data_IF_845865915184
#
_entry.id   IF_845865915184
#
_cell.length_a   1.000
_cell.length_b   1.000
_cell.length_c   1.000
_cell.angle_alpha   90.00
_cell.angle_beta   90.00
_cell.angle_gamma   90.00
#
_symmetry.space_group_name_H-M   'P 1'
#
loop_
_entity.id
_entity.type
_entity.pdbx_description
1 polymer ?
#
# COMPACT_ATOMS: atom_id res chain seq x y z
N UNK A 1 22.15 -7.05 -3.54
CA UNK A 1 22.47 -7.38 -4.10
C UNK A 1 22.96 -5.78 -4.95
N UNK A 2 24.12 -5.68 -5.49
CA UNK A 2 24.71 -4.13 -5.23
C UNK A 2 24.06 -3.65 -6.45
N UNK A 3 23.31 -2.49 -6.86
CA UNK A 3 22.89 -1.87 -7.95
C UNK A 3 23.52 -1.23 -8.61
N UNK A 4 23.55 -0.79 -10.05
CA UNK A 4 24.11 0.45 -10.42
C UNK A 4 23.94 1.90 -10.14
N UNK A 5 22.86 1.45 -9.06
CA UNK A 5 21.95 3.00 -8.86
C UNK A 5 22.72 3.49 -7.02
N UNK A 6 23.50 4.86 -6.80
CA UNK A 6 23.83 5.35 -5.88
C UNK A 6 23.41 6.36 -5.42
N UNK A 7 23.45 7.01 -4.51
CA UNK A 7 23.25 8.33 -4.35
C UNK A 7 23.67 9.58 -4.99
N UNK A 8 24.81 9.39 -5.33
CA UNK A 8 25.52 9.80 -6.46
C UNK A 8 25.31 9.90 -7.96
N UNK A 9 25.05 8.72 -8.29
CA UNK A 9 24.73 8.10 -9.43
C UNK A 9 23.76 6.98 -9.79
N UNK A 10 23.15 7.08 -10.95
CA UNK A 10 21.96 6.16 -11.26
C UNK A 10 22.32 5.21 -12.05
N UNK A 11 23.37 4.99 -12.70
CA UNK A 11 23.75 4.30 -13.70
C UNK A 11 25.55 3.89 -13.57
N UNK A 12 26.40 3.60 -12.13
CA UNK A 12 27.42 3.74 -12.27
C UNK A 12 28.37 2.44 -12.93
N UNK A 13 28.64 2.86 -13.73
CA UNK A 13 29.62 1.66 -14.48
C UNK A 13 30.51 0.52 -13.71
N UNK A 14 30.63 -0.80 -14.27
CA UNK A 14 31.26 -1.35 -13.57
C UNK A 14 32.20 -1.82 -14.87
N UNK A 15 33.46 -2.13 -14.18
CA UNK A 15 34.37 -3.03 -14.90
C UNK A 15 34.31 -4.81 -14.50
N UNK A 16 34.14 -5.59 -15.97
CA UNK A 16 34.74 -7.07 -15.46
C UNK A 16 35.12 -7.53 -16.01
N UNK A 17 36.38 -8.48 -15.32
CA UNK A 17 37.07 -9.71 -16.39
C UNK A 17 36.13 -10.07 -17.16
N UNK A 18 36.40 -10.25 -18.93
CA UNK A 18 35.08 -10.80 -19.65
C UNK A 18 35.12 -12.25 -19.26
N UNK A 19 35.89 -13.06 -18.74
CA UNK A 19 36.23 -14.30 -18.31
C UNK A 19 35.40 -14.28 -17.04
N UNK A 20 34.67 -13.37 -16.37
CA UNK A 20 34.13 -13.67 -15.09
C UNK A 20 33.03 -14.71 -14.63
N UNK A 21 32.09 -14.43 -15.58
CA UNK A 21 31.80 -15.75 -15.62
C UNK A 21 31.80 -17.76 -15.49
N UNK A 22 33.13 -17.67 -16.33
CA UNK A 22 34.15 -18.60 -16.13
C UNK A 22 34.79 -19.11 -15.09
N UNK A 23 34.55 -19.84 -14.48
CA UNK A 23 35.47 -19.95 -12.87
C UNK A 23 37.01 -20.26 -13.12
N UNK A 24 37.62 -20.19 -14.29
CA UNK A 24 39.42 -19.91 -14.37
C UNK A 24 39.85 -19.09 -14.95
N UNK A 25 40.44 -18.54 -12.98
CA UNK A 25 41.08 -17.30 -13.29
C UNK A 25 40.77 -15.96 -13.42
N UNK A 26 40.79 -15.06 -13.03
CA UNK A 26 40.59 -13.86 -12.08
C UNK A 26 39.13 -13.34 -11.71
N UNK A 27 38.66 -13.11 -10.71
CA UNK A 27 37.18 -12.59 -10.35
C UNK A 27 37.39 -11.54 -10.27
N UNK A 28 38.04 -10.39 -10.97
CA UNK A 28 37.98 -9.06 -10.95
C UNK A 28 36.87 -8.40 -11.44
N UNK A 29 35.65 -7.84 -10.18
CA UNK A 29 34.47 -7.04 -10.54
C UNK A 29 34.53 -5.61 -9.77
N UNK A 30 34.67 -4.82 -10.53
CA UNK A 30 34.54 -3.32 -9.80
C UNK A 30 33.52 -2.32 -10.35
N UNK A 31 32.87 -1.84 -9.21
CA UNK A 31 32.00 -0.68 -9.49
C UNK A 31 32.68 0.58 -9.74
N UNK A 32 32.52 1.54 -11.09
CA UNK A 32 33.08 2.98 -11.15
C UNK A 32 32.45 3.80 -10.90
N UNK A 33 32.00 5.03 -10.35
CA UNK A 33 31.10 5.52 -9.83
C UNK A 33 31.56 7.39 -10.29
N UNK A 34 32.09 7.65 -11.37
CA UNK A 34 32.63 8.70 -11.80
C UNK A 34 31.22 10.02 -11.50
N UNK A 35 32.18 11.60 -11.15
CA UNK A 35 31.35 12.36 -10.80
C UNK A 35 30.23 12.63 -11.86
N UNK A 36 29.13 12.83 -11.37
CA UNK A 36 27.37 13.14 -12.23
C UNK A 36 28.16 14.44 -12.74
N UNK A 37 27.08 14.98 -14.22
CA UNK A 37 27.06 16.09 -14.41
C UNK A 37 25.87 17.12 -13.56
N UNK A 38 25.62 18.61 -13.60
CA UNK A 38 24.85 19.19 -12.38
C UNK A 38 23.32 18.86 -13.12
N UNK A 39 23.16 18.33 -14.69
CA UNK A 39 21.81 18.45 -14.55
C UNK A 39 21.25 17.21 -14.78
N UNK A 40 22.56 15.32 -14.76
CA UNK A 40 22.08 14.79 -14.04
C UNK A 40 21.78 14.52 -12.68
N UNK A 41 22.78 15.20 -11.73
CA UNK A 41 22.21 15.16 -10.26
C UNK A 41 21.19 16.04 -10.36
N UNK A 42 20.67 16.84 -11.10
CA UNK A 42 19.14 17.59 -10.44
C UNK A 42 18.05 16.72 -10.53
N UNK A 43 18.06 15.57 -11.82
CA UNK A 43 17.44 14.45 -12.50
C UNK A 43 17.16 13.75 -11.38
N UNK A 44 18.27 13.71 -10.95
CA UNK A 44 18.09 12.56 -10.06
C UNK A 44 17.73 12.62 -8.51
N UNK A 45 18.00 13.84 -8.32
CA UNK A 45 17.28 14.64 -7.09
C UNK A 45 15.73 14.34 -7.32
N UNK A 46 15.19 14.87 -8.69
CA UNK A 46 13.41 15.17 -8.59
C UNK A 46 12.87 13.42 -8.87
N UNK A 47 13.75 12.80 -9.39
CA UNK A 47 13.06 10.93 -9.04
C UNK A 47 13.59 10.48 -7.66
N UNK A 48 14.20 10.71 -6.89
CA UNK A 48 14.39 10.54 -5.16
C UNK A 48 12.99 10.78 -4.65
N UNK A 49 12.58 12.65 -5.02
CA UNK A 49 11.78 13.43 -4.49
C UNK A 49 10.24 12.66 -4.95
N UNK A 50 10.21 12.31 -6.27
CA UNK A 50 9.20 11.86 -6.97
C UNK A 50 8.47 10.21 -5.43
N UNK A 51 9.56 9.24 -5.68
CA UNK A 51 9.65 8.27 -5.28
C UNK A 51 9.11 8.28 -3.52
N UNK A 52 9.89 9.44 -3.16
CA UNK A 52 9.55 9.13 -1.73
C UNK A 52 8.22 10.17 -1.57
N UNK A 53 7.60 10.86 -2.37
CA UNK A 53 5.93 11.15 -2.28
C UNK A 53 5.11 9.72 -2.78
N UNK A 54 5.72 9.18 -3.70
CA UNK A 54 5.04 7.98 -4.30
C UNK A 54 4.98 6.78 -2.82
N UNK A 55 6.15 6.69 -2.45
CA UNK A 55 6.15 6.09 -1.09
C UNK A 55 5.20 6.14 0.02
N UNK A 56 5.41 7.50 0.36
CA UNK A 56 4.08 8.39 1.13
C UNK A 56 2.96 7.90 0.67
N UNK A 57 2.36 8.19 -0.63
CA UNK A 57 1.09 7.98 -0.89
C UNK A 57 0.45 6.77 -0.45
N UNK A 58 1.61 5.63 -1.52
CA UNK A 58 1.06 4.32 -0.84
C UNK A 58 0.43 3.71 0.05
N UNK A 59 1.63 4.92 1.28
CA UNK A 59 1.42 4.60 2.83
C UNK A 59 0.04 4.72 3.50
N UNK A 60 -0.14 6.18 2.83
CA UNK A 60 -1.79 6.72 3.09
C UNK A 60 -2.79 5.84 3.13
N UNK A 61 -2.63 5.39 0.78
CA UNK A 61 -3.57 4.91 0.49
C UNK A 61 -3.72 3.40 1.17
N UNK A 62 -2.84 2.72 1.84
CA UNK A 62 -3.19 1.14 2.60
C UNK A 62 -3.73 1.58 4.00
N UNK A 63 -3.30 2.90 4.82
CA UNK A 63 -4.28 3.26 6.08
C UNK A 63 -5.64 3.22 5.39
N UNK A 64 -5.96 4.03 4.66
CA UNK A 64 -7.43 4.50 4.29
C UNK A 64 -7.71 2.91 3.75
N UNK A 65 -7.79 2.05 2.89
CA UNK A 65 -7.86 1.08 2.68
C UNK A 65 -8.27 0.10 3.94
N UNK A 66 -7.29 -0.06 4.85
CA UNK A 66 -7.90 -0.69 6.51
C UNK A 66 -9.32 -0.23 7.24
N UNK A 67 -8.74 1.26 6.72
CA UNK A 67 -9.89 2.08 7.51
C UNK A 67 -11.67 1.74 6.95
N UNK A 68 -11.31 1.44 5.74
CA UNK A 68 -12.71 1.73 4.97
C UNK A 68 -13.20 0.13 5.13
N UNK A 69 -12.41 -1.42 5.07
CA UNK A 69 -12.85 -2.37 5.57
C UNK A 69 -13.34 -2.38 7.04
N UNK A 70 -12.69 -1.69 7.83
CA UNK A 70 -13.22 -1.82 9.46
C UNK A 70 -14.75 -1.22 8.87
N UNK A 71 -14.92 -0.24 8.62
CA UNK A 71 -16.03 0.62 8.50
C UNK A 71 -17.21 -0.29 7.80
N UNK A 72 -16.96 -1.00 7.01
CA UNK A 72 -17.41 -1.85 6.16
C UNK A 72 -17.78 -3.10 7.01
N UNK A 73 -17.23 -3.51 7.60
CA UNK A 73 -17.55 -4.57 9.08
C UNK A 73 -18.74 -3.79 10.03
N UNK A 74 -18.55 -2.93 10.52
CA UNK A 74 -19.39 -2.04 11.02
C UNK A 74 -20.87 -1.58 10.50
N UNK A 75 -20.60 -1.35 9.51
CA UNK A 75 -22.00 -0.77 8.76
C UNK A 75 -22.39 -2.34 8.55
N UNK A 76 -22.23 -3.33 8.38
CA UNK A 76 -22.38 -4.94 8.09
C UNK A 76 -23.15 -5.24 9.52
N UNK A 77 -22.74 -4.89 10.31
CA UNK A 77 -23.34 -5.07 11.71
C UNK A 77 -24.67 -4.46 11.67
N UNK A 78 -24.20 -2.91 12.28
CA UNK A 78 -25.45 -1.98 11.80
C UNK A 78 -26.55 -2.54 11.04
N UNK A 79 -26.51 -3.39 10.20
CA UNK A 79 -27.41 -3.36 9.02
C UNK A 79 -28.32 -4.81 9.28
N UNK A 80 -27.42 -5.39 9.68
CA UNK A 80 -27.93 -6.88 10.14
C UNK A 80 -28.55 -6.47 11.88
N UNK A 81 -28.04 -5.48 12.86
CA UNK A 81 -29.20 -5.17 14.61
C UNK A 81 -30.54 -4.42 14.16
N UNK A 82 -30.23 -3.74 12.40
CA UNK A 82 -31.39 -3.35 12.67
C UNK A 82 -32.35 -3.71 11.64
N UNK A 83 -32.23 -5.03 10.99
CA UNK A 83 -33.43 -6.00 10.63
C UNK A 83 -33.75 -6.84 11.70
N UNK A 84 -32.93 -7.20 12.54
CA UNK A 84 -33.44 -7.87 14.02
C UNK A 84 -34.51 -6.68 14.51
N UNK A 85 -34.32 -5.57 15.13
CA UNK A 85 -35.01 -4.57 15.55
C UNK A 85 -36.13 -4.26 15.10
N UNK A 86 -36.32 -3.90 14.05
CA UNK A 86 -37.27 -3.50 12.49
C UNK A 86 -38.19 -5.54 12.74
N UNK A 87 -37.86 -6.56 12.72
CA UNK A 87 -38.52 -7.30 13.08
C UNK A 87 -39.31 -7.81 14.63
N UNK A 88 -39.03 -7.24 15.33
CA UNK A 88 -39.07 -6.90 16.91
C UNK A 88 -40.25 -6.50 16.87
N UNK A 89 -39.49 -4.96 16.42
CA UNK A 89 -40.89 -3.87 16.34
C UNK A 89 -42.38 -4.70 15.79
N UNK A 90 -42.15 -4.89 14.34
CA UNK A 90 -43.58 -5.66 13.73
C UNK A 90 -44.23 -6.92 14.41
N UNK A 91 -43.65 -7.72 15.68
CA UNK A 91 -43.85 -8.50 16.32
C UNK A 91 -44.82 -7.60 17.75
N UNK A 92 -43.98 -6.89 18.60
CA UNK A 92 -44.84 -5.69 19.29
C UNK A 92 -45.86 -5.60 19.18
N UNK A 93 -45.67 -4.66 17.84
CA UNK A 93 -46.91 -4.01 16.86
C UNK A 93 -48.14 -4.95 16.93
N UNK A 94 -48.21 -6.37 16.31
CA UNK A 94 -48.75 -7.40 16.32
C UNK A 94 -49.82 -7.42 17.37
N UNK A 95 -48.97 -8.26 18.54
CA UNK A 95 -49.15 -8.35 19.96
C UNK A 95 -50.00 -7.00 20.47
N UNK A 96 -49.46 -5.83 20.64
CA UNK A 96 -50.31 -4.79 21.01
C UNK A 96 -51.67 -4.61 20.09
N UNK A 97 -52.20 -4.60 18.93
CA UNK A 97 -53.63 -4.51 18.41
C UNK A 97 -53.82 -6.27 18.69
N UNK A 98 -53.36 -7.32 19.13
CA UNK A 98 -54.54 -8.73 19.64
C UNK A 98 -54.72 -8.03 20.97
N UNK A 99 -54.26 -7.39 21.50
CA UNK A 99 -54.54 -7.09 23.19
C UNK A 99 -55.81 -6.04 23.20
N UNK A 100 -55.47 -5.03 22.16
CA UNK A 100 -56.59 -4.27 22.22
C UNK A 100 -57.78 -4.86 22.05
N UNK A 101 -57.65 -5.72 20.77
CA UNK A 101 -59.04 -6.29 20.23
C UNK A 101 -59.82 -7.33 21.74
N UNK A 102 -59.11 -7.71 22.55
CA UNK A 102 -59.51 -8.40 23.80
C UNK A 102 -59.92 -7.41 24.46
N UNK A 103 -59.95 -6.55 24.83
CA UNK A 103 -59.87 -5.61 25.83
C UNK A 103 -61.01 -4.32 25.57
N UNK A 104 -61.84 -4.71 24.18
CA UNK A 104 -63.12 -3.80 23.87
C UNK A 104 -64.22 -4.65 23.76
#
# INVERSE_FOLDING_TARGET
MKTSYTEHNFGRRFYSCPNYKIKRTFGFFAWVDPLMCDYGKRVLKRMRDMQKRLNFDINEVQILKEEVEKHKEEVQKHCVHEKKYKEEVEKHRKQVKEYKLLWQ
#
